data_IF_086861762467
#
_entry.id   IF_086861762467
#
_cell.length_a   1.000
_cell.length_b   1.000
_cell.length_c   1.000
_cell.angle_alpha   90.00
_cell.angle_beta   90.00
_cell.angle_gamma   90.00
#
_symmetry.space_group_name_H-M   'P 1'
#
loop_
_entity.id
_entity.type
_entity.pdbx_description
1 polymer ?
#
# COMPACT_ATOMS: atom_id res chain seq x y z
N UNK A 1 -51.22 30.92 7.06
CA UNK A 1 -49.68 31.03 7.26
C UNK A 1 -48.89 30.87 5.76
N UNK A 2 -48.60 31.40 5.21
CA UNK A 2 -47.61 31.43 3.67
C UNK A 2 -46.06 31.00 4.75
N UNK A 3 -45.40 29.81 4.81
CA UNK A 3 -44.34 29.57 4.36
C UNK A 3 -43.45 29.55 3.24
N UNK A 4 -42.37 30.57 3.57
CA UNK A 4 -41.82 31.47 2.10
C UNK A 4 -41.41 30.40 1.55
N UNK A 5 -41.15 30.00 0.49
CA UNK A 5 -40.44 28.78 -0.65
C UNK A 5 -39.24 28.13 -0.53
N UNK A 6 -38.29 29.51 -0.03
CA UNK A 6 -36.97 29.13 0.47
C UNK A 6 -36.60 29.19 1.87
N UNK A 7 -37.46 28.56 3.00
CA UNK A 7 -37.76 28.76 4.33
C UNK A 7 -36.91 27.15 4.68
N UNK A 8 -37.13 26.05 4.04
CA UNK A 8 -36.17 25.21 4.42
C UNK A 8 -34.97 25.02 3.98
N UNK A 9 -34.50 25.35 2.38
CA UNK A 9 -33.31 25.87 2.49
C UNK A 9 -32.62 26.50 3.18
N UNK A 10 -32.78 28.36 3.78
CA UNK A 10 -32.36 28.68 4.71
C UNK A 10 -32.16 28.24 5.77
N UNK A 11 -33.15 27.17 6.36
CA UNK A 11 -33.00 26.39 7.81
C UNK A 11 -31.96 25.86 7.96
N UNK A 12 -31.36 25.29 6.60
CA UNK A 12 -30.42 24.36 6.47
C UNK A 12 -29.26 24.77 6.36
N UNK A 13 -29.00 26.26 5.98
CA UNK A 13 -27.80 26.71 5.61
C UNK A 13 -27.25 27.15 6.80
N UNK A 14 -28.31 27.85 7.77
CA UNK A 14 -28.78 28.19 9.29
C UNK A 14 -27.60 27.06 9.94
N UNK A 15 -28.89 26.30 9.87
CA UNK A 15 -27.87 24.73 10.55
C UNK A 15 -26.57 24.49 10.40
N UNK A 16 -25.95 24.10 9.34
CA UNK A 16 -24.89 24.29 8.69
C UNK A 16 -23.99 25.64 8.88
N UNK A 17 -24.19 26.25 9.25
CA UNK A 17 -23.19 27.46 9.70
C UNK A 17 -23.16 27.37 11.23
N UNK A 18 -24.30 27.63 11.68
CA UNK A 18 -24.31 26.88 12.99
C UNK A 18 -23.30 25.88 13.72
N UNK A 19 -23.43 24.80 12.99
CA UNK A 19 -22.53 23.62 12.95
C UNK A 19 -21.01 23.82 13.33
N UNK A 20 -20.85 24.39 11.92
CA UNK A 20 -19.38 25.08 11.13
C UNK A 20 -18.84 25.97 12.57
N UNK A 21 -19.69 27.06 13.12
CA UNK A 21 -18.89 27.96 13.78
C UNK A 21 -18.66 26.94 15.09
N UNK A 22 -19.83 25.85 15.79
CA UNK A 22 -19.73 25.56 16.99
C UNK A 22 -18.17 24.53 16.97
N UNK A 23 -18.29 23.66 16.11
CA UNK A 23 -16.75 22.89 15.58
C UNK A 23 -15.51 23.64 15.67
N UNK A 24 -15.87 25.35 14.83
CA UNK A 24 -14.38 25.93 15.04
C UNK A 24 -14.33 26.85 16.81
N UNK A 25 -15.23 26.82 17.02
CA UNK A 25 -15.51 27.16 19.05
C UNK A 25 -14.67 26.65 19.91
N UNK A 26 -15.02 25.11 19.46
CA UNK A 26 -14.39 23.73 20.14
C UNK A 26 -12.61 23.77 20.09
N UNK A 27 -12.44 23.35 18.31
CA UNK A 27 -11.22 23.70 17.96
C UNK A 27 -9.95 24.80 18.57
N UNK A 28 -10.53 26.33 18.47
CA UNK A 28 -9.91 27.04 19.43
C UNK A 28 -9.91 26.97 20.89
N UNK A 29 -10.97 26.39 21.45
CA UNK A 29 -10.75 25.76 22.76
C UNK A 29 -9.67 25.12 23.03
N UNK A 30 -9.89 23.80 22.55
CA UNK A 30 -9.12 22.88 22.95
C UNK A 30 -7.28 22.98 22.28
N UNK A 31 -6.96 24.13 21.29
CA UNK A 31 -6.08 24.73 21.13
C UNK A 31 -5.85 25.78 22.22
N UNK A 32 -6.16 26.50 22.93
CA UNK A 32 -6.33 27.01 24.10
C UNK A 32 -5.48 26.08 25.31
N UNK A 33 -6.58 24.83 25.92
CA UNK A 33 -6.20 24.64 26.45
C UNK A 33 -5.20 23.70 26.56
N UNK A 34 -4.88 23.23 25.42
CA UNK A 34 -3.37 22.78 25.03
C UNK A 34 -2.11 23.16 25.34
N UNK A 35 -2.00 24.42 25.01
CA UNK A 35 -1.15 25.46 25.70
C UNK A 35 -0.92 25.73 26.91
N UNK A 36 -2.44 25.66 27.90
CA UNK A 36 -1.95 25.69 29.49
C UNK A 36 -1.96 24.06 30.17
N UNK A 37 -1.69 23.38 29.19
CA UNK A 37 -1.58 22.04 29.78
C UNK A 37 -0.53 21.55 30.90
N UNK A 38 -0.37 20.99 32.21
CA UNK A 38 0.19 20.92 33.55
C UNK A 38 1.35 19.44 32.88
N UNK A 39 2.32 19.40 33.01
CA UNK A 39 2.95 18.02 32.99
C UNK A 39 3.37 17.21 34.14
N UNK A 40 2.59 16.57 34.52
CA UNK A 40 2.04 15.59 35.88
C UNK A 40 3.22 14.69 35.91
N UNK A 41 3.22 13.98 34.77
CA UNK A 41 4.32 12.64 34.99
C UNK A 41 5.19 12.62 33.38
N UNK A 42 6.94 12.10 33.61
CA UNK A 42 7.21 11.69 32.46
C UNK A 42 8.19 10.20 32.71
N UNK A 43 7.90 9.40 32.02
CA UNK A 43 7.99 7.91 31.61
C UNK A 43 9.42 8.01 30.69
N UNK A 44 10.54 7.93 31.09
CA UNK A 44 11.84 8.25 29.65
C UNK A 44 11.85 6.46 29.67
N UNK A 45 12.40 5.97 28.47
CA UNK A 45 13.30 5.03 28.81
C UNK A 45 12.13 3.92 28.18
N UNK A 46 10.76 3.93 27.56
CA UNK A 46 9.61 2.83 27.87
C UNK A 46 10.01 2.43 26.53
N UNK A 47 9.89 0.94 26.77
CA UNK A 47 10.40 -0.08 25.55
C UNK A 47 11.57 0.70 24.91
N UNK A 48 12.74 0.43 25.81
CA UNK A 48 14.05 0.98 25.41
C UNK A 48 13.96 2.66 25.03
N UNK A 49 13.55 2.54 23.79
CA UNK A 49 13.70 4.21 23.11
C UNK A 49 12.01 5.58 23.24
N UNK A 50 11.32 5.16 24.17
CA UNK A 50 10.23 5.89 24.12
C UNK A 50 9.96 7.00 25.88
N UNK A 51 9.98 8.01 25.44
CA UNK A 51 9.30 9.10 26.14
C UNK A 51 7.69 9.31 26.54
N UNK A 52 6.91 8.81 27.88
CA UNK A 52 5.60 9.04 27.47
C UNK A 52 5.40 10.24 28.77
N UNK A 53 5.17 11.19 28.22
CA UNK A 53 4.68 12.89 29.32
C UNK A 53 2.93 12.64 29.24
N UNK A 54 2.22 12.35 30.70
CA UNK A 54 1.40 12.60 30.68
C UNK A 54 0.58 14.30 31.30
N UNK A 55 0.12 14.84 30.83
CA UNK A 55 -0.64 16.32 31.14
C UNK A 55 -1.57 16.35 31.46
N UNK A 56 -2.20 17.31 32.68
CA UNK A 56 -3.62 17.96 32.80
C UNK A 56 -3.98 19.00 32.39
N UNK A 57 -4.89 18.73 31.87
CA UNK A 57 -5.84 20.06 31.43
C UNK A 57 -6.32 20.81 32.62
N UNK A 58 -6.44 22.26 32.16
CA UNK A 58 -7.24 23.27 32.81
C UNK A 58 -8.47 22.82 33.17
N UNK A 59 -9.80 22.86 33.98
CA UNK A 59 -11.06 22.97 33.55
C UNK A 59 -11.93 23.57 31.96
N UNK A 60 -12.65 23.09 31.53
CA UNK A 60 -13.28 23.91 30.38
C UNK A 60 -14.92 23.63 30.64
N UNK A 61 -15.52 24.30 30.19
CA UNK A 61 -17.15 25.00 29.98
C UNK A 61 -17.79 24.60 29.20
N UNK A 62 -17.20 24.34 28.47
CA UNK A 62 -17.69 23.76 26.76
C UNK A 62 -17.24 22.88 26.76
N UNK A 63 -16.18 22.24 26.68
CA UNK A 63 -16.30 20.74 26.91
C UNK A 63 -16.20 20.17 28.45
N UNK A 64 -17.96 20.43 28.56
CA UNK A 64 -18.38 20.10 29.83
C UNK A 64 -18.77 18.58 30.38
N UNK A 65 -18.65 17.37 29.14
CA UNK A 65 -18.84 16.21 28.57
C UNK A 65 -17.51 15.46 29.73
N UNK A 66 -16.18 16.28 29.67
CA UNK A 66 -14.89 15.94 30.41
C UNK A 66 -14.57 15.45 32.15
N UNK A 67 -14.86 14.88 32.66
CA UNK A 67 -14.22 14.06 33.42
C UNK A 67 -13.64 13.80 33.07
N UNK A 68 -12.64 14.00 31.96
CA UNK A 68 -11.32 13.66 31.26
C UNK A 68 -10.09 14.81 30.89
N UNK A 69 -9.70 15.09 32.11
CA UNK A 69 -8.92 15.89 32.47
C UNK A 69 -7.36 15.47 31.52
N UNK A 70 -6.98 14.45 31.59
CA UNK A 70 -5.32 13.85 31.07
C UNK A 70 -5.60 13.50 29.53
N UNK A 71 -4.00 13.73 29.50
CA UNK A 71 -3.81 13.29 28.09
C UNK A 71 -2.07 12.81 28.37
N UNK A 72 -1.84 11.92 27.08
CA UNK A 72 -0.57 11.24 27.02
C UNK A 72 -0.09 11.68 25.84
N UNK A 73 1.64 11.89 25.79
CA UNK A 73 2.19 11.90 24.19
C UNK A 73 3.30 10.86 24.67
N UNK A 74 3.71 10.16 23.61
CA UNK A 74 4.23 8.90 23.66
C UNK A 74 5.54 9.83 22.49
N UNK A 75 6.80 10.15 22.53
CA UNK A 75 7.78 10.69 21.47
C UNK A 75 9.38 9.32 21.59
N UNK A 76 9.52 8.73 20.51
CA UNK A 76 10.64 8.23 20.44
C UNK A 76 11.69 9.26 20.64
N UNK A 77 12.78 8.65 21.45
CA UNK A 77 13.84 9.58 21.83
C UNK A 77 14.70 9.44 20.32
N UNK A 78 15.57 10.38 20.26
CA UNK A 78 16.69 11.00 19.20
C UNK A 78 15.65 10.52 17.48
N UNK A 79 14.86 10.63 17.17
CA UNK A 79 13.78 10.55 15.90
C UNK A 79 12.83 11.52 15.65
N UNK A 80 12.55 12.04 14.74
CA UNK A 80 12.05 13.59 14.36
C UNK A 80 10.34 12.69 14.73
N UNK A 81 10.27 11.12 14.39
CA UNK A 81 8.72 10.42 14.45
C UNK A 81 9.43 8.84 14.57
N UNK A 82 8.55 8.22 15.57
CA UNK A 82 7.04 8.43 15.82
C UNK A 82 6.20 9.26 17.07
N UNK A 83 5.22 10.59 17.07
CA UNK A 83 4.73 10.56 17.69
C UNK A 83 3.58 10.23 17.81
N UNK A 84 2.68 9.76 19.10
CA UNK A 84 1.58 9.38 19.50
C UNK A 84 0.78 10.56 20.52
N UNK A 85 -0.46 11.05 20.50
CA UNK A 85 -1.08 11.60 20.88
C UNK A 85 -2.28 10.79 21.96
N UNK A 86 -2.46 10.63 23.14
CA UNK A 86 -3.91 10.02 23.35
C UNK A 86 -5.15 10.91 23.26
N UNK A 87 -6.61 10.27 23.45
CA UNK A 87 -7.66 11.51 23.68
C UNK A 87 -7.34 11.38 24.73
N UNK A 88 -8.70 12.22 25.44
CA UNK A 88 -8.58 12.44 26.40
C UNK A 88 -8.79 11.64 27.56
N UNK A 89 -8.65 11.27 28.82
CA UNK A 89 -9.20 10.70 29.72
C UNK A 89 -8.91 10.75 31.05
N UNK A 90 -10.05 9.86 32.16
CA UNK A 90 -10.82 10.41 33.33
C UNK A 90 -9.74 10.51 34.16
N UNK A 91 -8.71 9.30 33.89
CA UNK A 91 -7.38 9.02 34.98
C UNK A 91 -6.36 8.89 34.13
N UNK A 92 -5.10 9.16 35.22
CA UNK A 92 -3.69 9.40 34.88
C UNK A 92 -3.40 8.26 33.70
N UNK A 93 -3.69 6.84 34.27
CA UNK A 93 -2.73 5.82 33.93
C UNK A 93 -3.67 5.65 32.90
N UNK A 94 -4.94 5.48 32.35
CA UNK A 94 -5.38 5.72 31.57
C UNK A 94 -5.29 6.04 30.05
N UNK A 95 -4.33 7.23 30.42
CA UNK A 95 -4.28 8.06 29.05
C UNK A 95 -2.40 7.50 28.94
N UNK A 96 -2.03 7.20 30.15
CA UNK A 96 -0.61 6.69 29.88
C UNK A 96 -0.73 5.29 29.00
N UNK A 97 -1.60 4.45 29.52
CA UNK A 97 -1.96 3.07 28.83
C UNK A 97 -2.36 3.12 27.65
N UNK A 98 -3.03 3.89 27.02
CA UNK A 98 -3.30 4.15 25.65
C UNK A 98 -2.11 4.67 24.70
N UNK A 99 -1.37 5.51 25.18
CA UNK A 99 -0.11 5.99 24.36
C UNK A 99 0.75 4.32 24.64
N UNK A 100 1.04 3.83 25.55
CA UNK A 100 1.96 2.13 25.66
C UNK A 100 1.27 1.91 24.84
N UNK A 101 -0.41 1.21 24.42
CA UNK A 101 -1.04 0.27 23.58
C UNK A 101 -0.43 1.12 22.40
N UNK A 102 -0.79 2.05 21.90
CA UNK A 102 -0.02 2.64 20.55
C UNK A 102 1.41 2.74 20.16
N UNK A 103 2.04 3.14 21.13
CA UNK A 103 3.59 2.13 20.91
C UNK A 103 3.35 0.73 20.46
N UNK A 104 2.91 0.07 21.38
CA UNK A 104 2.82 -1.68 21.08
C UNK A 104 2.59 -1.91 19.34
N UNK A 105 1.38 -1.08 19.18
CA UNK A 105 1.02 -1.53 17.77
C UNK A 105 1.29 -1.19 16.80
N UNK A 106 2.33 0.14 16.85
CA UNK A 106 3.45 0.32 16.16
C UNK A 106 4.56 -0.49 15.66
N UNK A 107 4.97 -1.25 17.15
CA UNK A 107 6.10 -1.95 16.90
C UNK A 107 5.43 -3.47 16.21
N UNK A 108 4.20 -3.55 16.48
CA UNK A 108 3.27 -5.23 16.06
C UNK A 108 3.42 -4.77 14.24
N UNK A 109 2.80 -3.70 13.75
CA UNK A 109 2.72 -3.51 12.46
C UNK A 109 4.35 -3.30 12.54
N UNK A 110 5.53 -2.57 11.98
CA UNK A 110 6.82 -3.15 11.98
C UNK A 110 7.44 -3.96 11.82
N UNK A 111 7.31 -4.71 12.67
CA UNK A 111 7.55 -6.72 12.98
C UNK A 111 6.59 -6.86 11.61
N UNK A 112 5.71 -7.14 11.31
CA UNK A 112 4.76 -7.32 10.65
C UNK A 112 5.00 -6.73 8.78
N UNK A 113 5.56 -5.50 8.39
CA UNK A 113 5.85 -5.33 7.73
C UNK A 113 7.21 -5.76 6.99
N UNK A 114 7.79 -6.22 8.25
CA UNK A 114 9.49 -6.73 8.10
C UNK A 114 9.16 -8.06 7.66
N UNK A 115 7.95 -8.82 8.24
CA UNK A 115 7.77 -10.05 7.59
C UNK A 115 7.17 -10.22 5.95
N UNK A 116 6.40 -9.71 5.85
CA UNK A 116 5.90 -9.28 4.51
C UNK A 116 7.11 -9.02 3.43
N UNK A 117 7.79 -8.52 4.04
CA UNK A 117 9.34 -7.67 3.22
C UNK A 117 9.50 -9.18 2.96
N UNK A 118 10.17 -9.47 4.11
CA UNK A 118 11.17 -10.96 4.21
C UNK A 118 10.62 -12.09 3.30
N UNK A 119 8.68 -12.33 3.78
CA UNK A 119 7.92 -13.10 2.77
C UNK A 119 8.32 -12.30 1.18
N UNK A 120 8.16 -11.38 1.08
CA UNK A 120 8.16 -11.00 -0.62
C UNK A 120 9.23 -11.12 -1.39
N UNK A 121 10.62 -11.33 -0.56
CA UNK A 121 11.85 -11.77 -0.97
C UNK A 121 11.81 -13.01 -1.55
N UNK A 122 11.44 -13.77 -0.96
CA UNK A 122 11.51 -15.37 -1.17
C UNK A 122 10.61 -15.87 -2.25
N UNK A 123 9.34 -15.13 -2.63
CA UNK A 123 7.92 -15.53 -3.32
C UNK A 123 8.18 -15.15 -4.35
N UNK A 124 8.27 -13.77 -4.64
CA UNK A 124 9.28 -13.01 -5.53
C UNK A 124 9.60 -14.11 -7.06
N UNK A 125 10.89 -14.71 -6.23
CA UNK A 125 11.73 -15.53 -7.24
C UNK A 125 10.92 -17.05 -7.66
N UNK A 126 10.22 -17.47 -6.68
CA UNK A 126 9.51 -18.79 -6.45
C UNK A 126 8.45 -18.17 -7.83
N UNK A 127 7.39 -17.46 -7.69
CA UNK A 127 6.13 -16.83 -8.58
C UNK A 127 6.73 -16.92 -9.69
N UNK A 128 8.18 -15.83 -9.92
CA UNK A 128 8.23 -15.13 -10.75
C UNK A 128 9.28 -16.99 -11.80
N UNK A 129 9.78 -17.63 -11.41
CA UNK A 129 9.96 -19.12 -12.20
C UNK A 129 8.36 -20.11 -12.33
N UNK A 130 7.64 -19.98 -11.29
CA UNK A 130 6.72 -20.67 -11.44
C UNK A 130 5.80 -19.92 -12.37
N UNK A 131 5.58 -18.51 -12.84
CA UNK A 131 4.98 -18.40 -14.12
C UNK A 131 5.56 -18.23 -15.40
N UNK A 132 6.95 -18.51 -15.47
CA UNK A 132 7.72 -18.81 -16.83
C UNK A 132 7.39 -19.89 -17.05
N UNK A 133 7.66 -20.78 -15.93
CA UNK A 133 7.99 -22.30 -16.73
C UNK A 133 6.04 -22.93 -17.00
N UNK A 134 5.39 -22.28 -15.96
CA UNK A 134 4.04 -22.51 -16.63
C UNK A 134 3.08 -22.27 -17.82
N UNK A 135 3.59 -20.69 -17.99
CA UNK A 135 3.32 -20.00 -19.41
C UNK A 135 3.84 -20.34 -20.84
N UNK A 136 3.19 -19.93 -21.38
CA UNK A 136 3.08 -20.30 -23.08
C UNK A 136 3.36 -18.30 -23.76
N UNK A 137 3.77 -18.52 -24.36
CA UNK A 137 4.45 -17.42 -25.29
C UNK A 137 3.20 -16.50 -25.77
N UNK A 138 3.07 -15.11 -25.70
CA UNK A 138 1.55 -14.65 -26.37
C UNK A 138 2.59 -13.32 -27.33
N UNK A 139 2.00 -13.08 -28.22
CA UNK A 139 1.61 -12.49 -29.32
C UNK A 139 0.87 -11.41 -29.51
N UNK A 140 1.26 -10.23 -30.13
CA UNK A 140 -0.27 -9.86 -30.87
C UNK A 140 -1.24 -10.19 -32.07
N UNK A 141 -2.27 -10.26 -31.65
CA UNK A 141 -3.22 -10.66 -32.55
C UNK A 141 -3.65 -10.26 -33.65
N UNK A 142 -2.53 -10.57 -34.70
CA UNK A 142 -2.45 -9.26 -35.81
C UNK A 142 -3.83 -9.64 -36.96
N UNK A 143 -4.94 -9.35 -36.24
CA UNK A 143 -6.22 -9.30 -36.77
C UNK A 143 -6.51 -8.40 -38.55
N UNK A 144 -5.29 -8.00 -38.79
CA UNK A 144 -5.31 -7.55 -40.10
C UNK A 144 -4.22 -8.51 -41.24
N UNK A 145 -3.78 -9.20 -40.52
CA UNK A 145 -3.00 -9.82 -41.68
C UNK A 145 -3.60 -11.22 -41.76
N UNK A 146 -3.54 -11.61 -43.18
CA UNK A 146 -4.20 -12.39 -43.64
C UNK A 146 -4.19 -13.96 -43.75
N UNK A 147 -2.74 -13.79 -43.24
CA UNK A 147 -2.57 -15.12 -43.12
C UNK A 147 -2.01 -15.27 -41.65
N UNK A 148 -3.41 -15.32 -40.61
CA UNK A 148 -3.39 -15.67 -39.12
C UNK A 148 -2.83 -16.52 -37.89
N UNK A 149 -1.85 -17.56 -38.69
CA UNK A 149 -1.01 -18.53 -38.01
C UNK A 149 0.41 -18.34 -38.19
N UNK A 150 0.73 -17.60 -39.08
CA UNK A 150 2.02 -17.34 -39.98
C UNK A 150 3.21 -16.10 -39.18
N UNK A 151 2.95 -15.81 -38.51
CA UNK A 151 4.27 -15.13 -37.55
C UNK A 151 3.95 -15.06 -36.12
N UNK A 152 4.00 -15.84 -35.89
CA UNK A 152 4.92 -16.08 -33.90
C UNK A 152 6.34 -16.16 -34.39
N UNK A 153 6.76 -14.87 -34.33
CA UNK A 153 8.33 -14.22 -34.59
C UNK A 153 8.74 -12.60 -33.45
N UNK A 154 9.82 -12.93 -33.23
CA UNK A 154 10.12 -11.89 -32.15
C UNK A 154 9.87 -10.61 -32.21
N UNK A 155 9.25 -10.15 -33.63
CA UNK A 155 8.71 -8.91 -33.89
C UNK A 155 7.34 -8.63 -33.27
N UNK A 156 6.56 -9.58 -32.92
CA UNK A 156 5.25 -9.62 -32.25
C UNK A 156 5.20 -10.22 -30.79
N UNK A 157 6.74 -10.71 -30.60
CA UNK A 157 6.09 -11.24 -29.24
C UNK A 157 6.08 -10.30 -28.10
N UNK A 158 5.07 -10.57 -27.54
CA UNK A 158 4.55 -9.92 -26.23
C UNK A 158 4.86 -10.13 -24.86
N UNK A 159 5.29 -11.16 -24.67
CA UNK A 159 5.76 -12.12 -23.03
C UNK A 159 5.25 -13.64 -23.04
N UNK A 160 5.39 -14.03 -21.90
CA UNK A 160 4.66 -15.29 -21.54
C UNK A 160 3.50 -15.01 -20.30
N UNK A 161 2.47 -15.98 -20.91
CA UNK A 161 1.38 -16.30 -20.32
C UNK A 161 0.97 -17.21 -19.61
N UNK A 162 0.72 -16.83 -18.11
CA UNK A 162 0.34 -17.77 -17.08
C UNK A 162 -1.30 -17.64 -16.91
N UNK A 163 -1.90 -19.15 -16.39
CA UNK A 163 -2.58 -19.24 -15.39
C UNK A 163 -2.74 -18.31 -14.36
N UNK A 164 -3.47 -18.10 -13.45
CA UNK A 164 -3.55 -17.58 -11.59
C UNK A 164 -3.84 -18.45 -11.00
N UNK A 165 -2.82 -19.11 -9.89
CA UNK A 165 -3.89 -19.10 -8.68
C UNK A 165 -2.92 -18.91 -7.60
N UNK A 166 -2.08 -17.76 -7.61
CA UNK A 166 -1.39 -17.68 -7.21
C UNK A 166 -1.47 -15.96 -5.68
N UNK A 167 -1.35 -16.01 -4.91
CA UNK A 167 -1.50 -14.50 -3.64
C UNK A 167 -1.49 -13.56 -4.74
N UNK A 168 -2.14 -12.32 -4.24
CA UNK A 168 -2.63 -11.65 -5.38
C UNK A 168 -1.53 -10.18 -4.90
N UNK A 169 -1.32 -9.82 -3.59
CA UNK A 169 -0.16 -9.47 -3.01
C UNK A 169 0.68 -8.93 -3.46
N UNK A 170 1.48 -10.50 -3.84
CA UNK A 170 2.79 -10.90 -4.72
C UNK A 170 2.65 -9.98 -5.74
N UNK A 171 1.48 -10.76 -6.88
CA UNK A 171 1.82 -10.05 -8.11
C UNK A 171 1.07 -8.82 -8.34
N UNK A 172 0.57 -7.85 -7.05
CA UNK A 172 0.85 -6.34 -7.24
C UNK A 172 2.07 -5.77 -7.12
N UNK A 173 2.82 -6.39 -6.16
CA UNK A 173 4.36 -5.75 -6.18
C UNK A 173 4.67 -6.06 -7.43
N UNK A 174 4.98 -7.20 -8.05
CA UNK A 174 5.67 -7.89 -9.30
C UNK A 174 5.24 -6.57 -10.70
N UNK A 175 3.84 -6.41 -10.34
CA UNK A 175 3.31 -5.37 -11.49
C UNK A 175 4.10 -3.77 -11.45
N UNK A 176 4.37 -3.25 -10.15
CA UNK A 176 4.81 -2.39 -10.00
C UNK A 176 6.44 -2.22 -9.82
N UNK A 177 6.63 -3.33 -9.85
CA UNK A 177 8.25 -3.22 -10.66
C UNK A 177 8.33 -3.44 -11.94
N UNK A 178 7.60 -3.79 -12.65
CA UNK A 178 7.01 -3.76 -14.21
C UNK A 178 7.68 -5.11 -15.04
N UNK A 179 7.62 -6.47 -14.29
CA UNK A 179 7.95 -7.42 -14.13
C UNK A 179 6.51 -8.09 -14.84
N UNK A 180 5.83 -8.20 -14.49
CA UNK A 180 3.87 -8.61 -15.36
C UNK A 180 3.25 -7.71 -15.53
N UNK A 181 2.30 -7.75 -15.91
CA UNK A 181 0.94 -6.93 -15.72
C UNK A 181 -0.12 -8.28 -15.64
N UNK A 182 -1.03 -7.21 -15.24
CA UNK A 182 -2.84 -8.36 -15.19
C UNK A 182 -3.58 -7.85 -15.82
N UNK A 183 -3.43 -7.93 -17.37
CA UNK A 183 -4.24 -7.29 -18.22
C UNK A 183 -6.40 -7.12 -17.91
N UNK A 184 -6.95 -8.10 -17.46
CA UNK A 184 -8.28 -8.15 -16.67
C UNK A 184 -8.14 -7.13 -15.75
N UNK A 185 -7.12 -6.76 -15.01
CA UNK A 185 -7.31 -5.68 -13.88
C UNK A 185 -7.39 -3.79 -14.95
N UNK A 186 -7.73 -4.07 -16.41
CA UNK A 186 -7.58 -2.59 -16.91
C UNK A 186 -8.58 -2.79 -18.25
N UNK A 187 -9.25 -4.13 -18.24
CA UNK A 187 -10.44 -3.84 -18.52
C UNK A 187 -11.76 -4.11 -17.69
N UNK A 188 -12.87 -2.98 -18.10
CA UNK A 188 -13.93 -2.64 -17.63
C UNK A 188 -15.15 -4.18 -17.52
N UNK A 189 -14.77 -4.98 -18.48
CA UNK A 189 -15.04 -6.01 -18.62
C UNK A 189 -15.57 -7.47 -17.55
N UNK A 190 -16.25 -8.14 -17.44
CA UNK A 190 -16.79 -8.77 -16.51
C UNK A 190 -16.70 -10.13 -16.75
N UNK A 191 -16.46 -10.60 -17.34
CA UNK A 191 -15.73 -12.17 -18.14
C UNK A 191 -14.08 -12.13 -17.47
N UNK A 192 -13.65 -11.72 -16.42
CA UNK A 192 -12.12 -12.15 -16.35
C UNK A 192 -11.49 -13.73 -16.45
N UNK A 193 -11.54 -13.75 -17.27
CA UNK A 193 -10.22 -14.92 -17.30
C UNK A 193 -8.93 -14.27 -16.90
N UNK A 194 -8.18 -15.10 -15.54
CA UNK A 194 -7.61 -14.52 -14.40
C UNK A 194 -6.03 -15.09 -14.90
N UNK A 195 -5.13 -14.44 -15.56
CA UNK A 195 -4.46 -14.40 -15.99
C UNK A 195 -2.85 -13.60 -15.57
N UNK A 196 -1.55 -13.53 -15.56
CA UNK A 196 -0.74 -12.62 -15.70
C UNK A 196 0.34 -13.25 -17.09
N UNK A 197 0.46 -11.93 -17.73
CA UNK A 197 1.45 -11.96 -18.31
C UNK A 197 2.84 -11.40 -18.12
N UNK A 198 4.10 -12.22 -18.03
CA UNK A 198 5.33 -11.67 -17.76
C UNK A 198 5.92 -10.94 -18.81
N UNK A 199 6.56 -9.21 -18.48
CA UNK A 199 7.35 -8.75 -19.34
C UNK A 199 8.29 -9.11 -19.77
N UNK A 200 9.07 -8.57 -21.15
CA UNK A 200 10.43 -9.05 -21.19
C UNK A 200 10.95 -8.69 -20.11
N UNK A 201 11.32 -7.83 -19.02
CA UNK A 201 12.03 -7.69 -18.24
C UNK A 201 11.76 -8.57 -17.01
N UNK A 202 10.66 -9.24 -16.78
CA UNK A 202 10.18 -10.57 -15.98
C UNK A 202 11.02 -11.61 -16.24
N UNK A 203 10.93 -11.47 -17.51
CA UNK A 203 11.40 -12.77 -18.55
C UNK A 203 13.24 -13.09 -18.28
N UNK A 204 13.58 -11.97 -18.75
CA UNK A 204 15.12 -11.63 -18.54
C UNK A 204 15.30 -11.85 -16.87
N UNK A 205 14.54 -11.30 -15.87
CA UNK A 205 15.34 -11.77 -14.50
C UNK A 205 15.04 -13.08 -14.38
N UNK A 206 14.04 -13.76 -14.63
CA UNK A 206 13.57 -14.95 -14.20
C UNK A 206 14.29 -16.34 -14.64
N UNK A 207 14.81 -16.04 -15.91
CA UNK A 207 16.30 -16.64 -16.91
C UNK A 207 17.26 -16.77 -16.18
N UNK A 208 17.62 -15.23 -15.72
CA UNK A 208 18.98 -14.75 -14.91
C UNK A 208 18.61 -15.71 -13.65
N UNK A 209 17.64 -15.67 -12.69
CA UNK A 209 17.16 -16.40 -11.91
C UNK A 209 17.38 -18.07 -11.90
N UNK A 210 17.29 -18.96 -12.92
CA UNK A 210 17.16 -20.01 -13.29
C UNK A 210 18.25 -20.34 -13.74
N UNK A 211 19.32 -19.66 -14.57
CA UNK A 211 21.06 -19.99 -14.50
C UNK A 211 21.60 -19.66 -12.95
N UNK A 212 21.13 -19.10 -12.16
CA UNK A 212 21.80 -19.61 -10.47
C UNK A 212 21.57 -20.48 -9.81
N UNK A 213 20.32 -21.59 -10.18
CA UNK A 213 19.76 -22.65 -9.59
C UNK A 213 20.26 -23.78 -9.70
N UNK A 214 20.85 -24.39 -8.61
CA UNK A 214 21.53 -25.88 -8.96
C UNK A 214 20.37 -26.76 -9.17
N UNK A 215 19.68 -27.14 -9.93
CA UNK A 215 18.32 -28.19 -10.39
C UNK A 215 18.77 -28.36 -11.58
N UNK A 216 18.53 -29.80 -11.34
CA UNK A 216 18.90 -30.66 -12.39
C UNK A 216 17.49 -30.59 -13.24
N UNK A 217 17.63 -30.30 -15.27
CA UNK A 217 16.77 -30.36 -16.12
C UNK A 217 16.42 -28.46 -16.65
N UNK A 218 17.23 -27.97 -15.82
CA UNK A 218 17.13 -26.39 -15.55
C UNK A 218 18.04 -25.85 -16.88
N UNK A 219 19.17 -26.47 -17.12
CA UNK A 219 19.92 -26.08 -18.69
C UNK A 219 19.28 -26.87 -19.96
N UNK A 220 18.45 -27.62 -20.08
CA UNK A 220 18.10 -28.42 -21.01
C UNK A 220 16.94 -27.62 -21.41
N UNK A 221 16.08 -26.93 -20.13
CA UNK A 221 15.02 -26.32 -20.19
C UNK A 221 15.48 -24.78 -21.14
N UNK A 222 15.96 -24.32 -20.53
CA UNK A 222 16.91 -22.55 -20.78
C UNK A 222 17.30 -23.19 -22.28
N UNK A 223 17.88 -24.02 -22.83
CA UNK A 223 18.22 -24.09 -24.03
C UNK A 223 16.99 -24.46 -24.91
N UNK A 224 16.00 -25.21 -24.41
CA UNK A 224 14.51 -25.50 -25.18
C UNK A 224 14.22 -23.99 -26.10
N UNK A 225 14.06 -23.12 -24.82
CA UNK A 225 13.82 -21.74 -24.64
C UNK A 225 14.68 -20.45 -25.17
N UNK A 226 15.66 -21.02 -25.45
CA UNK A 226 17.04 -20.18 -26.37
C UNK A 226 16.84 -18.88 -27.09
N UNK A 227 15.57 -19.28 -27.96
CA UNK A 227 14.87 -18.62 -29.05
C UNK A 227 14.30 -17.00 -28.02
N UNK A 228 14.29 -17.16 -26.11
CA UNK A 228 14.15 -16.33 -26.08
C UNK A 228 14.85 -14.97 -25.90
N UNK A 229 16.28 -15.46 -26.11
CA UNK A 229 17.22 -14.60 -25.89
C UNK A 229 17.28 -13.60 -27.27
N UNK A 230 17.17 -14.08 -28.09
CA UNK A 230 16.69 -13.03 -29.15
C UNK A 230 15.42 -12.26 -29.45
N UNK A 231 14.65 -12.68 -28.70
CA UNK A 231 13.23 -12.23 -28.54
C UNK A 231 13.39 -10.74 -27.59
N UNK A 232 13.84 -11.37 -26.49
CA UNK A 232 13.84 -10.47 -25.57
C UNK A 232 15.33 -9.58 -25.80
N UNK A 233 15.73 -9.65 -26.78
CA UNK A 233 17.01 -8.37 -27.01
C UNK A 233 16.14 -7.27 -28.39
N UNK A 234 15.16 -8.07 -29.29
CA UNK A 234 14.66 -7.32 -30.40
C UNK A 234 13.91 -5.90 -29.33
N UNK A 235 13.77 -5.01 -30.02
CA UNK A 235 12.96 -3.93 -28.85
C UNK A 235 11.90 -3.79 -30.24
N UNK A 236 10.69 -3.80 -29.51
CA UNK A 236 9.47 -3.68 -30.67
C UNK A 236 8.97 -1.92 -30.48
N UNK A 237 7.89 -1.52 -30.93
CA UNK A 237 7.71 -0.10 -30.75
C UNK A 237 6.79 -0.38 -29.34
N UNK A 238 6.50 -1.12 -28.92
CA UNK A 238 5.43 -1.19 -27.35
C UNK A 238 6.74 -1.05 -26.51
N UNK A 239 8.01 -1.58 -26.50
CA UNK A 239 8.79 -1.72 -25.66
C UNK A 239 9.86 -0.23 -25.55
N UNK A 240 9.71 0.76 -26.56
CA UNK A 240 10.25 1.90 -27.15
C UNK A 240 9.53 2.89 -26.28
N UNK A 241 7.78 2.50 -26.44
CA UNK A 241 7.00 3.78 -25.75
C UNK A 241 7.07 3.57 -23.80
N UNK A 242 7.67 2.62 -23.77
CA UNK A 242 7.24 2.08 -22.14
C UNK A 242 8.71 2.81 -21.31
N UNK A 243 10.18 2.91 -22.24
CA UNK A 243 11.15 3.66 -22.24
C UNK A 243 11.39 4.52 -21.87
N UNK A 244 9.89 5.40 -22.03
CA UNK A 244 10.26 6.87 -22.20
C UNK A 244 8.58 7.57 -21.16
N UNK A 245 8.15 6.17 -20.48
CA UNK A 245 7.02 7.05 -19.37
C UNK A 245 8.06 6.46 -18.10
#
# INVERSE_FOLDING_TARGET
MNIPDDYYEQKQIQEQEEQKRKYQEQENEEQKLMKKKKLIKEDTEIRDNWSIKVFQLPESKILTNLSQKYLAKGTLIDDDKPSFISDYSEQFYQARDKIVSKIDQYYDQQEKELLELKEYKVFRQIYMIFLYLSGWDEYLDCKHFEESEKMKCKENFIGVKSWIDLKFSILDKLQEEGLLEQPQRQDNNRKKTTYVKLTKKGIRMTRDLLKNLDLEGVDELLEDREYHEEYLNYKTSIDLRREQE
#
